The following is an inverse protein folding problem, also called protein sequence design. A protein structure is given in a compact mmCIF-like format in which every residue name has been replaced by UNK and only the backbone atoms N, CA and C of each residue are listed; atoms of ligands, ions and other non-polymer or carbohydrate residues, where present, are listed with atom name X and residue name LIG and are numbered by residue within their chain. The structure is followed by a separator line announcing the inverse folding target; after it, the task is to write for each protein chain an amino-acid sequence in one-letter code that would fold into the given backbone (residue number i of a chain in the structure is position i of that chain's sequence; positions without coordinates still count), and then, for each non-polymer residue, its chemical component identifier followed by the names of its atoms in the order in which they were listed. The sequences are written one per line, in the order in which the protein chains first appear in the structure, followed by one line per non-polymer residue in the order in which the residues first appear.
data_IF_362209571026
#
_entry.id   IF_362209571026
#
_cell.length_a   1.000
_cell.length_b   1.000
_cell.length_c   1.000
_cell.angle_alpha   90.00
_cell.angle_beta   90.00
_cell.angle_gamma   90.00
#
_symmetry.space_group_name_H-M   'P 1'
#
loop_
_entity.id
_entity.type
_entity.pdbx_description
1 polymer ?
#
# COMPACT_ATOMS: atom_id res chain seq x y z
N UNK A 1 8.68 7.26 -10.71
CA UNK A 1 8.40 7.47 -12.41
C UNK A 1 8.79 6.31 -13.12
N UNK A 2 9.60 5.29 -12.95
CA UNK A 2 9.47 4.09 -14.00
C UNK A 2 7.87 3.30 -13.76
N UNK A 3 7.43 3.40 -12.23
CA UNK A 3 6.28 2.90 -12.38
C UNK A 3 5.07 3.72 -13.00
N UNK A 4 4.82 5.18 -13.43
CA UNK A 4 4.26 5.63 -14.56
C UNK A 4 4.48 5.18 -16.13
N UNK A 5 5.25 4.74 -16.28
CA UNK A 5 5.95 4.45 -17.69
C UNK A 5 5.36 3.22 -17.81
N UNK A 6 5.51 2.30 -17.10
CA UNK A 6 5.37 0.76 -17.26
C UNK A 6 3.79 0.42 -17.11
N UNK A 7 3.05 1.37 -15.83
CA UNK A 7 2.00 1.55 -15.72
C UNK A 7 1.06 2.10 -16.24
N UNK A 8 1.89 3.25 -17.55
CA UNK A 8 1.26 3.90 -18.82
C UNK A 8 0.47 2.76 -19.90
N UNK A 9 1.45 1.74 -20.00
CA UNK A 9 1.10 0.90 -20.75
C UNK A 9 0.23 -0.20 -20.37
N UNK A 10 0.22 -0.70 -19.31
CA UNK A 10 -0.94 -1.72 -18.76
C UNK A 10 -2.01 -1.43 -18.27
N UNK A 11 -1.99 0.15 -17.93
CA UNK A 11 -3.10 1.01 -17.76
C UNK A 11 -3.81 1.77 -18.63
N UNK A 12 -3.29 1.73 -19.78
CA UNK A 12 -4.75 2.38 -20.65
C UNK A 12 -6.13 2.24 -20.83
N UNK A 13 -6.33 1.36 -20.46
CA UNK A 13 -7.58 0.63 -19.80
C UNK A 13 -8.00 0.60 -18.47
N UNK A 14 -7.26 1.27 -17.79
CA UNK A 14 -7.63 1.68 -16.76
C UNK A 14 -7.99 2.73 -16.01
N UNK A 15 -8.86 3.02 -15.24
CA UNK A 15 -9.47 4.07 -15.03
C UNK A 15 -9.28 4.52 -13.48
N UNK A 16 -8.47 5.62 -13.12
CA UNK A 16 -8.28 5.89 -11.45
C UNK A 16 -9.47 6.62 -10.63
N UNK A 17 -9.42 6.24 -9.40
CA UNK A 17 -10.59 6.81 -8.46
C UNK A 17 -9.28 7.19 -7.38
N UNK A 18 -8.95 8.34 -7.19
CA UNK A 18 -8.36 8.47 -5.76
C UNK A 18 -9.29 8.60 -4.47
N UNK A 19 -8.69 8.34 -3.57
CA UNK A 19 -9.01 8.50 -2.24
C UNK A 19 -8.14 9.03 -1.24
N UNK A 20 -8.19 10.10 -0.07
CA UNK A 20 -7.80 10.78 0.65
C UNK A 20 -8.44 10.79 1.77
N UNK A 21 -7.80 11.12 3.09
CA UNK A 21 -8.27 11.26 4.05
C UNK A 21 -9.61 12.73 4.43
N UNK A 22 -10.77 11.94 4.78
CA UNK A 22 -11.79 13.44 4.77
C UNK A 22 -11.04 14.63 5.80
N UNK A 23 -10.95 14.07 6.65
CA UNK A 23 -10.52 15.19 7.63
C UNK A 23 -8.68 14.93 8.06
N UNK A 24 -7.99 15.89 8.34
CA UNK A 24 -6.76 15.92 8.88
C UNK A 24 -6.78 15.53 9.99
N UNK A 25 -6.17 14.41 10.15
CA UNK A 25 -5.97 14.10 11.88
C UNK A 25 -4.71 14.25 12.10
N UNK A 26 -4.11 14.20 12.94
CA UNK A 26 -2.58 13.93 13.88
C UNK A 26 -1.92 12.56 13.77
N UNK A 27 -2.40 11.42 13.31
CA UNK A 27 -2.45 10.64 13.31
C UNK A 27 -2.08 9.77 12.24
N UNK A 28 -1.71 8.93 11.62
CA UNK A 28 -1.16 8.08 10.32
C UNK A 28 -2.80 7.60 9.64
N UNK A 29 -2.78 8.10 8.50
CA UNK A 29 -3.98 7.84 7.37
C UNK A 29 -3.81 7.31 6.26
N UNK A 30 -4.68 6.64 5.11
CA UNK A 30 -4.19 5.98 3.96
C UNK A 30 -4.48 7.05 2.87
N UNK A 31 -3.85 7.06 1.91
CA UNK A 31 -4.44 7.65 0.70
C UNK A 31 -3.63 7.02 -0.38
N UNK A 32 -5.21 6.51 -1.40
CA UNK A 32 -4.11 6.14 -2.73
C UNK A 32 -5.26 6.17 -3.93
N UNK A 33 -5.07 5.46 -4.86
CA UNK A 33 -5.73 4.99 -5.81
C UNK A 33 -6.58 3.73 -5.98
N UNK A 34 -7.95 3.26 -6.43
CA UNK A 34 -8.33 2.29 -6.99
C UNK A 34 -8.34 2.08 -8.23
N UNK A 35 -7.85 1.50 -9.08
CA UNK A 35 -7.97 1.21 -10.39
C UNK A 35 -8.87 0.40 -10.73
N UNK A 36 -9.85 0.59 -11.62
CA UNK A 36 -11.09 -0.16 -12.41
C UNK A 36 -10.77 -0.27 -13.81
N UNK A 37 -10.61 -1.43 -14.40
CA UNK A 37 -11.16 -1.75 -16.06
C UNK A 37 -11.93 -0.57 -16.66
N UNK A 38 -11.23 0.39 -17.24
CA UNK A 38 -12.12 1.33 -18.00
C UNK A 38 -13.62 0.85 -18.77
N UNK A 39 -13.63 -0.01 -19.28
CA UNK A 39 -14.46 -0.94 -19.92
C UNK A 39 -15.75 -1.57 -18.71
N UNK A 40 -15.34 -2.37 -18.40
CA UNK A 40 -16.75 -3.33 -17.42
C UNK A 40 -16.25 -2.53 -15.69
N UNK A 41 -15.31 -1.70 -15.44
CA UNK A 41 -15.51 -1.24 -14.21
C UNK A 41 -15.35 -2.44 -12.92
N UNK A 42 -14.85 -3.51 -13.63
CA UNK A 42 -13.98 -4.27 -12.76
C UNK A 42 -13.24 -3.76 -12.08
N UNK A 43 -12.83 -3.57 -10.79
CA UNK A 43 -11.35 -3.86 -9.79
C UNK A 43 -10.42 -4.22 -9.88
N UNK A 44 -9.50 -3.86 -10.21
CA UNK A 44 -8.25 -4.42 -10.70
C UNK A 44 -6.99 -4.04 -9.91
N UNK A 45 -6.93 -3.06 -9.37
CA UNK A 45 -5.83 -2.52 -8.62
C UNK A 45 -5.97 -1.49 -7.20
N UNK A 46 -5.73 -1.83 -6.40
CA UNK A 46 -5.81 -0.81 -5.29
C UNK A 46 -4.19 -0.32 -4.93
N UNK A 47 -3.74 0.84 -4.87
CA UNK A 47 -2.42 1.28 -4.70
C UNK A 47 -2.97 2.51 -3.21
N UNK A 48 -1.92 2.09 -2.33
CA UNK A 48 -2.09 3.13 -1.10
C UNK A 48 -0.96 3.39 -0.56
N UNK A 49 -0.82 4.93 0.02
CA UNK A 49 0.37 5.37 1.19
C UNK A 49 -0.50 5.66 2.62
N UNK A 50 0.47 5.09 3.08
CA UNK A 50 -0.01 6.05 4.99
C UNK A 50 0.86 7.45 4.54
N UNK A 51 0.10 8.27 4.98
CA UNK A 51 -0.10 9.54 5.13
C UNK A 51 0.65 9.88 6.87
N UNK A 52 1.27 11.15 6.69
CA UNK A 52 1.19 11.86 8.29
C UNK A 52 2.86 10.66 9.32
N UNK A 53 3.20 10.47 8.19
CA UNK A 53 4.04 9.21 9.27
C UNK A 53 5.34 10.11 9.68
N UNK A 54 6.25 9.58 10.73
CA UNK A 54 7.46 10.75 11.22
C UNK A 54 8.37 11.55 10.20
N UNK A 55 8.50 12.43 10.38
CA UNK A 55 9.63 13.12 8.89
C UNK A 55 10.46 11.71 8.82
N UNK A 56 11.12 10.97 9.51
CA UNK A 56 12.42 10.06 9.13
C UNK A 56 11.75 9.36 7.96
N UNK A 57 10.30 9.19 7.85
CA UNK A 57 9.36 8.02 7.27
C UNK A 57 9.21 8.57 5.74
N UNK A 58 8.71 10.29 5.81
CA UNK A 58 8.28 10.77 4.73
C UNK A 58 9.03 10.62 3.52
N UNK A 59 10.04 10.49 3.23
CA UNK A 59 10.98 10.26 1.49
C UNK A 59 10.61 8.72 1.27
N UNK A 60 10.22 7.68 2.19
CA UNK A 60 9.82 6.25 1.77
C UNK A 60 8.89 6.03 1.07
N UNK A 61 8.87 4.56 0.38
CA UNK A 61 7.50 4.20 -0.19
C UNK A 61 6.52 3.55 0.71
N UNK A 62 5.88 3.72 1.65
CA UNK A 62 5.27 3.18 2.76
C UNK A 62 3.74 2.88 2.30
N UNK A 63 3.23 1.92 2.26
CA UNK A 63 2.25 1.83 1.52
C UNK A 63 1.82 0.04 0.88
N UNK A 64 1.50 0.15 -0.06
CA UNK A 64 1.06 -1.20 -0.76
C UNK A 64 0.43 -1.18 -1.69
N UNK A 65 0.09 -2.27 -2.55
CA UNK A 65 -0.29 -2.54 -3.67
C UNK A 65 -1.36 -3.87 -3.60
N UNK A 66 -2.62 -3.77 -3.78
CA UNK A 66 -3.18 -5.51 -4.10
C UNK A 66 -3.82 -5.38 -5.27
N UNK A 67 -3.39 -6.58 -5.89
CA UNK A 67 -4.00 -6.94 -7.40
C UNK A 67 -5.09 -8.06 -7.27
N UNK A 68 -6.08 -7.34 -8.27
CA UNK A 68 -7.30 -8.86 -8.08
C UNK A 68 -7.36 -9.36 -9.64
N UNK A 69 -7.64 -10.77 -9.77
CA UNK A 69 -8.00 -10.76 -10.90
C UNK A 69 -9.30 -11.85 -11.16
N UNK A 70 -10.05 -11.72 -12.15
CA UNK A 70 -10.96 -12.71 -12.16
C UNK A 70 -10.66 -14.25 -12.92
N UNK A 71 -11.09 -15.24 -12.00
CA UNK A 71 -10.75 -16.46 -12.34
C UNK A 71 -11.71 -16.65 -13.76
N UNK A 72 -11.25 -17.81 -14.98
CA UNK A 72 -12.29 -18.49 -15.79
C UNK A 72 -13.80 -19.15 -15.44
N UNK A 73 -13.72 -19.23 -14.09
CA UNK A 73 -14.71 -19.16 -13.16
C UNK A 73 -15.77 -18.24 -13.01
N UNK A 74 -15.04 -16.80 -13.54
CA UNK A 74 -15.80 -15.79 -12.30
C UNK A 74 -15.67 -15.47 -11.25
N UNK A 75 -14.69 -16.55 -10.18
CA UNK A 75 -14.24 -15.97 -9.34
C UNK A 75 -13.52 -14.78 -8.95
N UNK A 76 -13.08 -14.15 -8.70
CA UNK A 76 -12.75 -12.89 -7.87
C UNK A 76 -11.32 -13.19 -6.94
N UNK A 77 -9.86 -13.17 -7.18
CA UNK A 77 -9.18 -13.55 -6.13
C UNK A 77 -8.11 -12.44 -6.66
N UNK A 78 -7.50 -12.14 -4.80
CA UNK A 78 -6.47 -11.17 -5.29
C UNK A 78 -5.10 -12.04 -5.86
N UNK A 79 -4.63 -11.69 -6.63
CA UNK A 79 -3.53 -12.08 -7.38
C UNK A 79 -2.17 -12.25 -6.78
N UNK A 80 -2.01 -11.16 -6.33
CA UNK A 80 -0.78 -10.51 -5.55
C UNK A 80 -0.81 -9.72 -4.99
N UNK A 81 -0.19 -9.49 -3.62
CA UNK A 81 -0.27 -8.17 -2.77
C UNK A 81 1.02 -7.90 -1.89
N UNK A 82 1.58 -7.00 -1.42
CA UNK A 82 2.67 -6.14 -0.96
C UNK A 82 2.32 -5.12 0.15
N UNK A 83 2.68 -4.84 1.59
CA UNK A 83 2.43 -4.07 2.29
C UNK A 83 3.88 -3.73 2.57
N UNK A 84 4.39 -2.43 2.61
CA UNK A 84 5.74 -2.13 2.83
C UNK A 84 5.44 -1.23 4.42
N UNK A 85 5.80 -1.66 5.38
CA UNK A 85 5.53 -0.45 6.69
C UNK A 85 6.43 -0.59 7.18
N UNK A 86 6.92 0.68 7.98
CA UNK A 86 7.99 1.16 8.81
C UNK A 86 8.40 0.16 10.50
N UNK A 87 9.38 0.04 10.25
CA UNK A 87 10.24 -0.37 11.74
C UNK A 87 10.99 0.74 12.63
N UNK A 88 10.36 0.84 13.51
CA UNK A 88 10.98 1.77 14.28
C UNK A 88 11.76 1.41 15.85
N UNK A 89 12.85 1.95 16.30
CA UNK A 89 13.71 1.52 17.13
C UNK A 89 12.53 1.15 18.43
N UNK A 90 12.27 0.61 19.32
CA UNK A 90 12.21 0.24 20.64
C UNK A 90 12.30 1.15 21.59
N UNK A 91 13.60 2.19 21.13
CA UNK A 91 13.76 2.74 22.83
C UNK A 91 14.07 4.22 21.99
N UNK A 92 12.79 5.16 22.00
CA UNK A 92 13.25 6.11 21.70
C UNK A 92 14.34 7.14 22.18
N UNK A 93 14.74 7.88 21.69
CA UNK A 93 15.84 8.66 21.84
C UNK A 93 15.27 10.47 21.68
N UNK A 94 15.47 10.75 23.07
CA UNK A 94 15.11 12.09 23.71
C UNK A 94 15.91 13.21 23.23
N UNK A 95 15.41 14.36 22.58
CA UNK A 95 16.40 15.57 22.16
C UNK A 95 15.59 16.66 23.01
N UNK A 96 16.53 17.67 23.85
CA UNK A 96 16.77 18.71 24.60
C UNK A 96 16.17 19.58 23.48
N UNK A 97 15.13 20.39 23.90
CA UNK A 97 14.63 21.68 22.85
C UNK A 97 15.76 22.70 23.22
N UNK A 98 16.35 22.77 24.21
CA UNK A 98 17.39 23.66 24.52
C UNK A 98 16.60 24.84 25.24
N UNK A 99 15.31 24.92 25.73
CA UNK A 99 14.14 25.75 26.25
C UNK A 99 13.79 25.29 27.48
N UNK A 100 14.68 26.33 29.00
CA UNK A 100 14.16 25.66 29.81
C UNK A 100 12.63 25.85 30.06
N UNK A 101 12.03 24.67 30.82
CA UNK A 101 10.59 24.30 31.16
C UNK A 101 10.18 24.06 29.95
N UNK A 102 10.53 23.14 29.08
CA UNK A 102 9.83 22.73 27.83
C UNK A 102 10.52 21.19 27.91
N UNK A 103 9.49 20.40 27.69
CA UNK A 103 9.37 18.89 27.81
C UNK A 103 10.51 18.51 26.69
N UNK A 104 11.44 17.67 26.87
CA UNK A 104 12.49 16.57 25.85
C UNK A 104 11.78 16.39 24.56
N UNK A 105 11.62 16.37 23.65
CA UNK A 105 10.84 15.66 21.94
C UNK A 105 11.44 14.09 22.55
N UNK A 106 10.57 13.28 21.86
CA UNK A 106 10.55 12.07 22.10
C UNK A 106 10.59 11.53 20.39
N UNK A 107 12.01 11.11 19.98
CA UNK A 107 11.95 10.66 18.39
C UNK A 107 12.24 9.21 18.42
N UNK A 108 11.71 8.50 17.66
CA UNK A 108 11.74 7.18 17.32
C UNK A 108 12.24 7.86 15.94
N UNK A 109 13.47 6.41 15.73
CA UNK A 109 13.98 6.15 14.81
C UNK A 109 13.68 5.08 14.03
N UNK A 110 13.99 5.90 12.34
CA UNK A 110 13.67 4.47 11.75
C UNK A 110 14.53 3.72 11.64
N UNK A 111 14.09 2.04 11.87
CA UNK A 111 15.27 1.18 11.99
C UNK A 111 15.14 0.16 10.82
N UNK A 112 14.09 0.43 10.01
CA UNK A 112 14.06 -0.56 8.74
C UNK A 112 12.70 -0.17 8.46
N UNK A 113 12.67 -0.94 7.23
CA UNK A 113 11.10 -1.22 6.18
C UNK A 113 11.13 -2.65 6.19
N UNK A 114 10.11 -3.06 6.72
CA UNK A 114 9.29 -4.19 6.34
C UNK A 114 8.61 -4.85 5.42
N UNK A 115 8.34 -5.41 4.24
CA UNK A 115 7.61 -5.61 2.90
C UNK A 115 7.09 -7.12 3.75
N UNK A 116 5.63 -7.01 3.62
CA UNK A 116 4.89 -8.39 3.78
C UNK A 116 4.44 -8.41 2.33
N UNK A 117 4.53 -9.80 1.93
CA UNK A 117 3.66 -9.58 0.32
C UNK A 117 2.99 -11.10 -0.36
N UNK A 118 2.53 -11.35 -1.11
CA UNK A 118 2.33 -13.21 -1.63
C UNK A 118 1.58 -12.76 -2.93
N UNK A 119 1.66 -14.20 -3.63
CA UNK A 119 0.90 -14.33 -4.84
C UNK A 119 0.18 -15.52 -4.66
N UNK A 120 -0.36 -15.37 -5.40
CA UNK A 120 -1.57 -16.44 -5.03
C UNK A 120 -1.88 -17.33 -6.89
N UNK A 121 -1.70 -18.71 -7.21
CA UNK A 121 -1.57 -19.08 -8.26
C UNK A 121 -2.41 -20.09 -7.59
N UNK A 122 -3.66 -20.52 -8.41
CA UNK A 122 -4.92 -21.25 -8.54
C UNK A 122 -4.22 -22.27 -9.89
N UNK A 123 -4.13 -23.47 -9.09
CA UNK A 123 -3.74 -24.96 -10.23
C UNK A 123 -5.27 -25.42 -10.59
N UNK A 124 -5.57 -25.48 -12.13
CA UNK A 124 -6.40 -26.23 -12.53
C UNK A 124 -7.06 -27.55 -11.98
N UNK A 125 -8.35 -27.05 -11.19
CA UNK A 125 -8.50 -29.00 -10.74
C UNK A 125 -8.92 -29.49 -11.52
N UNK A 126 -8.11 -30.85 -11.95
CA UNK A 126 -8.29 -31.92 -12.98
C UNK A 126 -9.62 -31.76 -13.09
N UNK A 127 -10.25 -31.63 -14.30
CA UNK A 127 -12.06 -32.08 -14.57
C UNK A 127 -12.06 -33.61 -13.96
N UNK A 128 -12.68 -33.38 -12.93
CA UNK A 128 -13.32 -35.29 -12.62
C UNK A 128 -14.18 -35.78 -14.10
N UNK A 129 -13.20 -37.07 -14.12
CA UNK A 129 -13.93 -37.79 -15.45
C UNK A 129 -15.18 -38.35 -15.24
N UNK A 130 -15.72 -37.68 -15.94
CA UNK A 130 -16.94 -38.47 -15.86
C UNK A 130 -17.28 -40.07 -15.34
N UNK A 131 -17.89 -40.07 -14.37
CA UNK A 131 -18.56 -41.61 -13.85
C UNK A 131 -19.32 -42.09 -14.18
#
# INVERSE_FOLDING_TARGET
MYAKETAKRTFERLTGMSFEPETERDSPDVRGTIWLDARTFELRLVEFRYTRLPSATSNRNIGGEVHFTRLPSGAWIVERWFIRIPRYNNRPTTRSTGVPGVAPVVEYRLAGLVEEGGTVAVDSVPSRPPG
#
